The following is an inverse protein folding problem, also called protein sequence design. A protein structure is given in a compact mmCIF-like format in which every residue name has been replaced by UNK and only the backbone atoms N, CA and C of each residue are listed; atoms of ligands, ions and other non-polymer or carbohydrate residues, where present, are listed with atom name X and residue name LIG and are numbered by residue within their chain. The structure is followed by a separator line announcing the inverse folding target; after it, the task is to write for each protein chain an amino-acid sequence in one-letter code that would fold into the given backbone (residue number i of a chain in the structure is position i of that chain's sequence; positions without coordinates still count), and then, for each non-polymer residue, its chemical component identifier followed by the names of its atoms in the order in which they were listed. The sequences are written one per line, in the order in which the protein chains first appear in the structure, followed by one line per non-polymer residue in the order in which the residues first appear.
data_IF_189576139540
#
_entry.id   IF_189576139540
#
_cell.length_a   1.000
_cell.length_b   1.000
_cell.length_c   1.000
_cell.angle_alpha   90.00
_cell.angle_beta   90.00
_cell.angle_gamma   90.00
#
_symmetry.space_group_name_H-M   'P 1'
#
loop_
_entity.id
_entity.type
_entity.pdbx_description
1 polymer ?
#
# COMPACT_ATOMS: atom_id res chain seq x y z
N UNK A 1 14.55 1.61 -13.91
CA UNK A 1 13.44 2.49 -13.76
C UNK A 1 12.52 2.77 -13.22
N UNK A 2 12.56 3.60 -12.18
CA UNK A 2 11.47 3.96 -11.41
C UNK A 2 9.79 3.94 -11.76
N UNK A 3 9.19 2.99 -11.57
CA UNK A 3 7.73 3.17 -12.45
C UNK A 3 6.86 3.82 -11.59
N UNK A 4 6.93 4.64 -10.38
CA UNK A 4 6.37 5.52 -9.72
C UNK A 4 4.33 5.64 -10.24
N UNK A 5 3.99 4.97 -10.25
CA UNK A 5 2.59 4.82 -10.53
C UNK A 5 1.05 5.40 -9.49
N UNK A 6 0.13 5.92 -10.49
CA UNK A 6 -0.45 5.98 -9.24
C UNK A 6 -1.78 5.35 -9.92
N UNK A 7 -2.30 4.07 -8.93
CA UNK A 7 -3.50 3.30 -9.24
C UNK A 7 -5.05 3.73 -8.24
N UNK A 8 -5.74 3.18 -8.16
CA UNK A 8 -7.20 4.04 -8.23
C UNK A 8 -7.99 2.80 -7.59
N UNK A 9 -8.35 3.19 -6.38
CA UNK A 9 -9.42 1.89 -5.68
C UNK A 9 -10.74 2.64 -5.40
N UNK A 10 -11.65 2.56 -5.95
CA UNK A 10 -12.49 4.07 -5.79
C UNK A 10 -12.87 5.42 -5.71
N UNK A 11 -12.81 6.00 -5.07
CA UNK A 11 -11.97 7.74 -5.35
C UNK A 11 -10.93 7.72 -4.41
N UNK A 12 -9.99 6.71 -4.03
CA UNK A 12 -8.61 6.84 -3.28
C UNK A 12 -8.04 6.71 -4.36
N UNK A 13 -6.68 7.43 -4.37
CA UNK A 13 -6.07 7.48 -5.06
C UNK A 13 -4.38 6.74 -4.25
N UNK A 14 -3.96 5.41 -4.70
CA UNK A 14 -2.85 4.79 -4.18
C UNK A 14 -1.86 5.14 -5.03
N UNK A 15 -0.89 5.45 -4.18
CA UNK A 15 0.51 5.83 -4.62
C UNK A 15 1.17 4.28 -4.07
N UNK A 16 2.05 3.85 -5.64
CA UNK A 16 2.87 2.63 -5.71
C UNK A 16 4.11 2.40 -6.44
N UNK A 17 4.95 1.68 -5.90
CA UNK A 17 6.44 1.81 -6.63
C UNK A 17 6.47 0.71 -7.14
N UNK A 18 7.06 0.10 -8.22
CA UNK A 18 7.63 -1.35 -8.98
C UNK A 18 8.96 -1.05 -8.66
N UNK A 19 9.79 -2.30 -7.99
CA UNK A 19 11.26 -2.19 -7.69
C UNK A 19 11.41 -3.06 -9.14
N UNK A 20 12.10 -3.14 -9.95
CA UNK A 20 12.55 -4.15 -10.76
C UNK A 20 13.35 -5.04 -9.97
N UNK A 21 14.27 -4.83 -8.76
CA UNK A 21 15.48 -5.60 -8.59
C UNK A 21 14.61 -6.73 -8.21
N UNK A 22 13.77 -7.05 -7.51
CA UNK A 22 13.03 -7.57 -6.79
C UNK A 22 11.44 -8.02 -7.46
N UNK A 23 11.54 -7.31 -8.33
CA UNK A 23 9.84 -7.52 -9.37
C UNK A 23 8.75 -7.50 -8.29
N UNK A 24 8.63 -6.51 -7.11
CA UNK A 24 7.85 -6.26 -6.29
C UNK A 24 7.16 -5.20 -6.25
N UNK A 25 6.04 -5.23 -6.58
CA UNK A 25 5.20 -4.18 -6.22
C UNK A 25 4.28 -3.32 -4.85
N UNK A 26 5.21 -2.33 -4.40
CA UNK A 26 5.25 -1.29 -3.06
C UNK A 26 4.00 -0.60 -2.92
N UNK A 27 3.39 -0.92 -2.03
CA UNK A 27 2.21 0.45 -2.08
C UNK A 27 2.06 1.52 -0.84
N UNK A 28 1.66 2.72 -0.64
CA UNK A 28 1.38 3.16 0.22
C UNK A 28 0.56 3.16 1.38
N UNK A 29 1.46 2.45 2.53
CA UNK A 29 0.79 2.25 3.57
C UNK A 29 -0.21 3.49 3.87
N UNK A 30 -0.08 4.32 4.20
CA UNK A 30 -1.23 5.35 4.59
C UNK A 30 -2.30 5.06 3.84
N UNK A 31 -2.06 5.46 2.62
CA UNK A 31 -3.04 5.57 1.22
C UNK A 31 -4.07 4.04 1.42
N UNK A 32 -3.37 3.06 1.93
CA UNK A 32 -4.04 1.77 2.73
C UNK A 32 -4.89 2.15 3.38
N UNK A 33 -4.35 2.64 4.45
CA UNK A 33 -4.77 2.97 5.36
C UNK A 33 -6.51 3.62 6.09
N UNK A 34 -6.08 4.58 4.69
CA UNK A 34 -7.09 5.66 4.17
C UNK A 34 -8.01 5.39 3.81
N UNK A 35 -8.24 4.34 2.82
CA UNK A 35 -9.26 3.62 2.63
C UNK A 35 -9.48 3.13 3.47
N UNK A 36 -9.26 1.87 4.41
CA UNK A 36 -9.60 0.95 5.53
C UNK A 36 -10.39 1.97 6.28
N UNK A 37 -10.47 3.06 6.58
CA UNK A 37 -10.86 4.11 7.92
C UNK A 37 -11.55 5.10 7.22
N UNK A 38 -12.08 4.94 5.52
CA UNK A 38 -12.37 5.91 4.80
C UNK A 38 -12.51 7.20 4.94
N UNK A 39 -10.87 7.58 5.32
CA UNK A 39 -10.70 9.25 5.28
C UNK A 39 -10.16 9.68 4.27
N UNK A 40 -10.94 11.23 3.49
CA UNK A 40 -10.00 11.56 2.53
C UNK A 40 -8.55 12.34 3.11
N UNK A 41 -8.68 12.45 3.93
CA UNK A 41 -7.48 13.67 4.74
C UNK A 41 -6.73 12.53 4.91
N UNK A 42 -5.23 12.91 4.23
CA UNK A 42 -4.01 12.07 4.37
C UNK A 42 -3.37 12.43 5.44
N UNK A 43 -3.76 13.67 6.62
CA UNK A 43 -2.99 13.79 8.01
C UNK A 43 -3.46 12.72 8.50
N UNK A 44 -5.40 12.60 8.79
CA UNK A 44 -6.02 11.88 9.58
C UNK A 44 -5.22 10.32 9.37
N UNK A 45 -5.59 9.34 8.19
CA UNK A 45 -4.69 8.79 8.06
C UNK A 45 -3.51 8.36 8.16
N UNK A 46 -2.34 9.12 8.16
CA UNK A 46 -1.04 9.34 8.67
C UNK A 46 -1.00 9.24 9.84
N UNK A 47 -2.09 10.24 11.14
CA UNK A 47 -2.05 9.98 12.26
C UNK A 47 -2.45 8.69 12.85
N UNK A 48 -3.45 8.20 12.37
CA UNK A 48 -4.11 6.47 12.70
C UNK A 48 -3.01 5.62 12.64
N UNK A 49 -2.42 5.72 11.33
CA UNK A 49 -1.23 4.66 10.83
C UNK A 49 0.14 4.89 12.35
N UNK A 50 0.61 6.19 12.48
CA UNK A 50 1.30 6.10 13.61
C UNK A 50 1.28 5.44 15.02
N UNK A 51 -0.29 5.75 15.33
CA UNK A 51 -0.82 5.16 16.66
C UNK A 51 -0.90 3.54 16.46
N UNK A 52 -1.40 3.12 15.10
CA UNK A 52 -1.63 1.63 14.62
C UNK A 52 -0.21 0.94 14.90
N UNK A 53 1.16 1.49 14.55
CA UNK A 53 2.20 1.29 14.00
C UNK A 53 2.92 1.08 15.33
N UNK A 54 2.63 2.15 16.56
CA UNK A 54 2.98 2.05 17.63
C UNK A 54 2.15 0.72 18.88
N UNK A 55 1.14 0.66 18.35
CA UNK A 55 0.11 -0.43 18.93
C UNK A 55 1.04 -1.71 18.28
N UNK A 56 1.05 -2.08 17.41
CA UNK A 56 1.39 -2.91 16.31
C UNK A 56 2.76 -3.64 17.34
N UNK A 57 3.87 -2.75 17.04
CA UNK A 57 5.28 -2.65 17.88
C UNK A 57 5.14 -3.01 19.65
N UNK A 58 3.88 -3.01 19.82
CA UNK A 58 3.70 -3.60 21.42
C UNK A 58 3.06 -4.67 21.66
N UNK A 59 2.30 -5.18 20.45
CA UNK A 59 1.91 -6.66 20.55
C UNK A 59 3.12 -7.19 20.13
N UNK A 60 4.43 -6.79 19.73
CA UNK A 60 5.27 -7.63 19.32
C UNK A 60 5.13 -8.27 17.59
N UNK A 61 4.04 -7.25 17.06
CA UNK A 61 3.79 -7.94 15.28
C UNK A 61 5.20 -7.54 14.73
N UNK A 62 5.35 -8.61 13.75
CA UNK A 62 6.44 -8.36 12.80
C UNK A 62 5.90 -7.29 11.82
N UNK A 63 4.89 -7.60 11.34
CA UNK A 63 4.23 -6.87 10.47
C UNK A 63 4.70 -5.15 9.67
N UNK A 64 4.89 -4.67 11.11
CA UNK A 64 5.53 -3.24 11.12
C UNK A 64 6.98 -3.25 10.99
N UNK A 65 7.60 -4.19 10.88
CA UNK A 65 9.08 -4.16 10.99
C UNK A 65 9.47 -4.63 9.69
N UNK A 66 8.66 -5.13 9.16
CA UNK A 66 8.45 -5.32 7.71
C UNK A 66 8.29 -4.16 6.42
N UNK A 67 7.36 -3.31 6.97
CA UNK A 67 7.33 -2.28 6.06
C UNK A 67 8.51 -1.54 6.08
N UNK A 68 9.11 -1.28 4.62
CA UNK A 68 10.10 -0.45 3.85
C UNK A 68 9.56 1.36 4.01
N UNK A 69 10.69 2.16 3.39
CA UNK A 69 10.58 3.49 3.07
C UNK A 69 11.15 3.70 1.90
N UNK A 70 10.19 4.03 1.36
CA UNK A 70 10.56 4.29 -0.50
C UNK A 70 10.49 6.16 -0.33
N UNK A 71 11.06 7.29 -1.22
CA UNK A 71 10.06 8.15 -1.64
C UNK A 71 9.17 8.14 -2.33
N UNK A 72 8.00 8.59 -2.65
CA UNK A 72 7.11 8.59 -3.04
C UNK A 72 6.42 10.04 -3.22
N UNK A 73 6.18 10.18 -4.39
CA UNK A 73 5.82 11.79 -4.63
C UNK A 73 4.34 12.34 -3.91
N UNK A 74 4.20 12.93 -3.62
CA UNK A 74 2.83 13.74 -2.94
C UNK A 74 1.94 15.16 -3.53
N UNK A 75 0.72 15.35 -2.59
CA UNK A 75 0.17 16.05 -3.75
C UNK A 75 0.99 17.54 -4.33
N UNK A 76 1.85 18.29 -3.20
CA UNK A 76 2.50 19.51 -4.03
C UNK A 76 3.80 18.72 -4.89
N UNK A 77 3.77 17.72 -5.40
CA UNK A 77 4.44 17.64 -6.63
C UNK A 77 5.94 17.25 -6.05
N UNK A 78 6.42 16.94 -4.40
CA UNK A 78 7.68 16.94 -3.95
C UNK A 78 7.40 15.38 -3.62
N UNK A 79 9.11 14.74 -3.31
CA UNK A 79 9.02 13.29 -2.92
C UNK A 79 9.42 13.24 -1.58
N UNK A 80 8.63 11.95 -0.82
CA UNK A 80 8.36 12.47 0.51
C UNK A 80 8.96 10.56 1.27
N UNK A 81 9.78 10.53 2.30
CA UNK A 81 9.81 9.31 2.65
C UNK A 81 8.79 8.75 2.92
N UNK A 82 7.92 7.69 2.99
CA UNK A 82 6.48 7.64 3.02
C UNK A 82 6.86 5.48 3.58
N UNK A 83 6.36 5.15 4.01
CA UNK A 83 6.26 3.75 4.66
C UNK A 83 5.58 3.19 3.79
N UNK A 84 6.08 1.99 2.79
CA UNK A 84 5.17 1.03 1.81
C UNK A 84 5.23 -0.22 2.63
N UNK A 85 4.51 -1.05 1.62
CA UNK A 85 4.27 -2.70 1.75
C UNK A 85 4.16 -3.31 0.66
N UNK A 86 4.36 -4.70 0.19
CA UNK A 86 3.87 -5.52 -0.82
C UNK A 86 2.47 -6.01 -0.25
N UNK A 87 2.09 -6.49 -0.68
CA UNK A 87 0.55 -6.79 -1.06
C UNK A 87 0.65 -8.11 0.47
N UNK A 88 1.68 -8.61 0.86
CA UNK A 88 1.74 -9.71 1.67
C UNK A 88 1.50 -9.43 3.06
N UNK A 89 2.52 -8.35 3.17
CA UNK A 89 2.59 -7.43 4.54
C UNK A 89 1.29 -6.84 4.40
N UNK A 90 0.74 -5.97 3.29
CA UNK A 90 -0.28 -5.31 3.33
C UNK A 90 -2.08 -5.84 3.72
N UNK A 91 -1.60 -7.47 3.61
CA UNK A 91 -3.17 -7.79 3.73
C UNK A 91 -2.94 -9.12 5.12
N UNK A 92 -1.44 -8.44 6.11
CA UNK A 92 -1.61 -8.76 7.63
C UNK A 92 -2.36 -7.87 7.89
N UNK A 93 -1.77 -6.66 7.43
CA UNK A 93 -2.31 -4.93 8.29
C UNK A 93 -3.83 -5.15 8.39
N UNK A 94 -4.45 -5.67 7.18
CA UNK A 94 -5.72 -5.26 7.00
C UNK A 94 -6.60 -5.78 7.86
N UNK A 95 -6.05 -7.04 8.32
CA UNK A 95 -6.58 -8.07 8.95
C UNK A 95 -6.60 -7.53 10.27
N UNK A 96 -5.91 -6.52 10.55
CA UNK A 96 -5.72 -5.96 11.98
C UNK A 96 -6.43 -4.73 11.81
N UNK A 97 -7.01 -4.32 11.28
CA UNK A 97 -7.94 -3.28 10.74
C UNK A 97 -9.02 -3.36 10.33
N UNK A 98 -10.28 -3.92 10.80
CA UNK A 98 -11.29 -4.20 10.89
C UNK A 98 -12.19 -2.59 10.12
N UNK A 99 -12.88 -3.04 8.80
CA UNK A 99 -14.03 -2.23 8.37
C UNK A 99 -14.73 -2.67 7.25
N UNK A 100 -15.22 -1.73 6.76
CA UNK A 100 -16.28 -2.09 5.44
C UNK A 100 -15.68 -2.06 4.34
N UNK A 101 -14.03 -1.54 4.00
CA UNK A 101 -13.37 -1.31 3.22
C UNK A 101 -12.32 -2.74 3.39
N UNK A 102 -12.26 -3.41 4.24
CA UNK A 102 -11.54 -4.54 4.12
C UNK A 102 -11.48 -5.60 3.62
N UNK A 103 -12.75 -6.03 3.08
CA UNK A 103 -12.88 -6.76 1.73
C UNK A 103 -12.56 -6.35 0.76
N UNK A 104 -13.78 -5.34 0.12
CA UNK A 104 -13.33 -4.74 -0.90
C UNK A 104 -11.38 -4.63 -1.33
N UNK A 105 -10.90 -4.16 -0.39
CA UNK A 105 -9.24 -3.93 -0.54
C UNK A 105 -8.67 -4.95 -0.61
N UNK A 106 -9.07 -5.70 -0.06
CA UNK A 106 -7.93 -7.47 -0.28
C UNK A 106 -8.70 -7.78 -1.64
N UNK A 107 -9.76 -7.80 -1.87
CA UNK A 107 -9.79 -8.47 -3.51
C UNK A 107 -9.05 -7.36 -5.03
N UNK A 108 -8.98 -6.19 -4.41
CA UNK A 108 -8.62 -5.40 -5.06
C UNK A 108 -6.70 -5.68 -5.55
N UNK A 109 -6.32 -5.79 -3.88
CA UNK A 109 -4.79 -5.94 -3.92
C UNK A 109 -4.39 -7.52 -4.78
N UNK A 110 -5.40 -8.63 -4.69
CA UNK A 110 -5.29 -10.09 -5.29
C UNK A 110 -5.41 -9.69 -6.64
N UNK A 111 -6.68 -8.65 -7.90
CA UNK A 111 -6.65 -8.90 -8.76
C UNK A 111 -4.91 -8.04 -9.43
N UNK A 112 -4.70 -6.83 -8.81
CA UNK A 112 -3.63 -6.21 -9.00
C UNK A 112 -2.00 -6.83 -8.92
N UNK A 113 -2.08 -7.98 -8.05
CA UNK A 113 -0.98 -9.20 -8.26
C UNK A 113 -1.59 -10.34 -9.44
N UNK A 114 -2.92 -10.43 -9.97
CA UNK A 114 -3.04 -11.42 -10.54
C UNK A 114 -2.89 -10.81 -12.03
N UNK A 115 -3.06 -9.40 -12.14
CA UNK A 115 -3.01 -8.60 -13.75
C UNK A 115 -1.27 -9.19 -14.23
N UNK A 116 -0.55 -9.24 -12.96
CA UNK A 116 1.25 -9.28 -13.35
C UNK A 116 1.62 -10.39 -13.69
N UNK A 117 1.02 -11.41 -13.11
CA UNK A 117 0.89 -12.73 -13.32
C UNK A 117 0.82 -13.17 -14.51
N UNK A 118 -0.22 -12.74 -15.62
CA UNK A 118 -0.49 -12.62 -16.68
C UNK A 118 0.24 -11.79 -17.84
N UNK A 119 0.36 -10.70 -17.56
CA UNK A 119 1.58 -9.77 -18.30
C UNK A 119 2.91 -10.60 -18.38
N UNK A 120 2.99 -11.11 -17.31
CA UNK A 120 4.67 -11.53 -17.21
C UNK A 120 4.60 -13.32 -17.80
N UNK A 121 3.66 -13.40 -17.78
CA UNK A 121 3.32 -14.48 -18.76
C UNK A 121 3.05 -14.61 -20.50
N UNK A 122 2.97 -13.73 -20.52
CA UNK A 122 1.98 -13.37 -22.04
C UNK A 122 3.67 -12.09 -22.59
N UNK A 123 4.48 -12.93 -23.52
CA UNK A 123 5.31 -11.55 -23.63
C UNK A 123 4.74 -10.75 -24.75
N UNK A 124 4.14 -11.20 -25.15
CA UNK A 124 3.51 -10.04 -26.66
C UNK A 124 2.51 -9.15 -25.73
N UNK A 125 2.53 -8.88 -24.64
CA UNK A 125 1.78 -7.43 -23.83
C UNK A 125 2.66 -6.64 -23.28
N UNK A 126 3.92 -7.02 -23.15
CA UNK A 126 4.89 -5.81 -22.32
C UNK A 126 5.91 -4.85 -23.32
#
# INVERSE_FOLDING_TARGET
MEKNSLTVFENYKIRRHYDEQTETWYFSVVDIIAVLIQQSDFNTARKYWNKFKERLKKEGSESVTNCHQLKLEAADGKKYLTDVADPEILLRLIQSVPGPKAEPIKLWLAKVGYERLQDMSDPARS
#
